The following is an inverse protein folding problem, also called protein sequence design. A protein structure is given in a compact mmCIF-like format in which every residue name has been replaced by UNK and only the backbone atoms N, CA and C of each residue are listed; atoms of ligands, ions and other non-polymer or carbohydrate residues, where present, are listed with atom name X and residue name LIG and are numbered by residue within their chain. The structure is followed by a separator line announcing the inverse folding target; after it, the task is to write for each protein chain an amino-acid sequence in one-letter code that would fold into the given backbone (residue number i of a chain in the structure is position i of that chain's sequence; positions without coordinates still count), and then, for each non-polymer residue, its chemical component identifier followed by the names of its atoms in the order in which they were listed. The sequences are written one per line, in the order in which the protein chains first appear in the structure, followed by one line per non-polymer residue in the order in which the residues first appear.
data_IF_812562214641
#
_entry.id   IF_812562214641
#
_cell.length_a   1.000
_cell.length_b   1.000
_cell.length_c   1.000
_cell.angle_alpha   90.00
_cell.angle_beta   90.00
_cell.angle_gamma   90.00
#
_symmetry.space_group_name_H-M   'P 1'
#
loop_
_entity.id
_entity.type
_entity.pdbx_description
1 polymer ?
#
# COMPACT_ATOMS: atom_id res chain seq x y z
N UNK A 1 2.86 59.48 -32.83
CA UNK A 1 2.09 59.16 -32.29
C UNK A 1 2.86 57.30 -32.36
N UNK A 2 3.98 57.06 -31.57
CA UNK A 2 4.26 55.59 -31.50
C UNK A 2 3.67 55.02 -29.97
N UNK A 3 2.92 54.23 -29.78
CA UNK A 3 3.16 53.64 -28.12
C UNK A 3 2.04 52.38 -28.07
N UNK A 4 1.91 51.65 -29.03
CA UNK A 4 0.38 50.69 -28.28
C UNK A 4 0.64 49.66 -28.74
N UNK A 5 2.18 49.53 -29.27
CA UNK A 5 2.94 48.29 -30.14
C UNK A 5 3.55 47.24 -29.05
N UNK A 6 3.50 47.34 -27.72
CA UNK A 6 4.66 46.74 -26.88
C UNK A 6 4.00 46.36 -25.32
N UNK A 7 2.57 46.34 -25.82
CA UNK A 7 1.93 46.41 -24.13
C UNK A 7 1.50 44.56 -24.20
N UNK A 8 1.14 44.11 -25.50
CA UNK A 8 0.66 42.93 -25.90
C UNK A 8 1.12 41.63 -25.78
N UNK A 9 3.04 42.14 -25.98
CA UNK A 9 3.98 40.82 -25.95
C UNK A 9 4.72 40.32 -24.61
N UNK A 10 4.04 41.25 -23.93
CA UNK A 10 4.41 40.91 -22.26
C UNK A 10 3.58 39.60 -21.37
N UNK A 11 2.13 39.90 -22.06
CA UNK A 11 1.16 39.06 -21.12
C UNK A 11 1.56 37.77 -21.43
N UNK A 12 1.80 37.12 -22.70
CA UNK A 12 1.83 35.74 -22.96
C UNK A 12 2.76 34.95 -22.85
N UNK A 13 4.26 35.47 -22.15
CA UNK A 13 4.90 34.31 -21.00
C UNK A 13 4.40 34.65 -20.21
N UNK A 14 3.91 35.08 -19.39
CA UNK A 14 3.58 35.20 -18.01
C UNK A 14 2.12 34.08 -17.52
N UNK A 15 1.32 34.06 -18.90
CA UNK A 15 0.58 33.16 -18.71
C UNK A 15 0.84 31.61 -18.84
N UNK A 16 1.97 31.38 -19.68
CA UNK A 16 2.39 29.96 -20.16
C UNK A 16 3.69 29.72 -18.80
N UNK A 17 3.88 30.55 -18.00
CA UNK A 17 5.18 29.98 -16.95
C UNK A 17 3.90 29.66 -15.61
N UNK A 18 2.92 30.20 -15.75
CA UNK A 18 1.88 30.13 -14.39
C UNK A 18 1.15 28.56 -14.91
N UNK A 19 1.01 28.47 -15.69
CA UNK A 19 0.86 26.91 -16.37
C UNK A 19 1.72 25.62 -16.44
N UNK A 20 3.03 25.96 -16.03
CA UNK A 20 3.65 24.76 -15.83
C UNK A 20 3.86 24.30 -14.65
N UNK A 21 3.22 25.05 -13.73
CA UNK A 21 3.68 24.99 -12.38
C UNK A 21 2.33 23.59 -11.33
N UNK A 22 1.35 23.30 -12.18
CA UNK A 22 0.50 22.40 -11.78
C UNK A 22 0.58 21.40 -12.16
N UNK A 23 1.82 20.50 -12.40
CA UNK A 23 1.81 18.84 -13.01
C UNK A 23 3.15 18.64 -11.90
N UNK A 24 2.48 18.85 -10.63
CA UNK A 24 3.86 17.80 -9.67
C UNK A 24 3.28 16.42 -10.27
N UNK A 25 4.24 15.42 -10.64
CA UNK A 25 4.36 14.00 -11.16
C UNK A 25 3.36 13.51 -10.15
N UNK A 26 2.16 12.92 -10.43
CA UNK A 26 1.23 12.29 -9.57
C UNK A 26 2.19 11.31 -8.58
N UNK A 27 3.36 10.38 -8.82
CA UNK A 27 4.38 9.71 -8.15
C UNK A 27 4.76 10.25 -6.90
N UNK A 28 5.29 11.22 -6.56
CA UNK A 28 5.88 11.91 -6.06
C UNK A 28 5.05 11.76 -4.50
N UNK A 29 4.07 12.14 -4.27
CA UNK A 29 2.93 11.96 -3.11
C UNK A 29 2.86 10.36 -2.74
N UNK A 30 2.94 9.60 -3.52
CA UNK A 30 2.62 8.75 -3.13
C UNK A 30 4.06 7.74 -2.74
N UNK A 31 5.17 7.96 -3.45
CA UNK A 31 6.17 7.88 -2.50
C UNK A 31 6.44 8.53 -1.09
N UNK A 32 6.25 9.67 -1.10
CA UNK A 32 5.98 10.24 0.55
C UNK A 32 5.42 10.43 1.76
N UNK A 33 4.11 9.62 1.31
CA UNK A 33 3.10 8.83 2.29
C UNK A 33 3.67 7.99 2.45
N UNK A 34 4.22 6.58 1.70
CA UNK A 34 5.06 5.33 1.83
C UNK A 34 6.69 5.63 2.73
N UNK A 35 6.71 6.36 2.15
CA UNK A 35 8.77 6.78 2.85
C UNK A 35 8.76 7.28 3.78
N UNK A 36 7.94 8.00 4.11
CA UNK A 36 7.62 9.40 5.00
C UNK A 36 6.46 9.15 5.67
N UNK A 37 5.98 8.24 6.38
CA UNK A 37 4.53 8.10 7.40
C UNK A 37 4.81 8.98 8.28
N UNK A 38 3.51 10.37 8.31
CA UNK A 38 2.97 10.60 9.48
C UNK A 38 3.16 9.78 10.65
N UNK A 39 2.83 8.79 10.55
CA UNK A 39 3.32 7.63 11.77
C UNK A 39 3.56 6.70 11.24
N UNK A 40 4.54 6.09 12.53
CA UNK A 40 5.07 4.75 12.23
C UNK A 40 4.20 3.52 11.92
N UNK A 41 4.02 2.55 11.57
CA UNK A 41 3.31 1.03 11.80
C UNK A 41 3.14 0.75 13.44
N UNK A 42 1.76 0.18 13.46
CA UNK A 42 0.80 0.02 12.63
C UNK A 42 -0.25 1.11 12.06
N UNK A 43 0.33 2.32 12.89
CA UNK A 43 -0.58 3.39 12.20
C UNK A 43 -0.15 3.33 10.67
N UNK A 44 -1.46 4.20 9.92
CA UNK A 44 -1.11 4.59 8.76
C UNK A 44 -2.11 5.98 8.19
N UNK A 45 -1.18 7.29 8.18
CA UNK A 45 -2.21 8.61 7.80
C UNK A 45 -3.12 8.70 9.49
N UNK A 46 -2.42 8.40 10.42
CA UNK A 46 -3.75 8.52 11.75
C UNK A 46 -4.66 7.49 11.73
N UNK A 47 -4.29 6.40 10.98
CA UNK A 47 -5.41 5.70 10.70
C UNK A 47 -4.73 4.40 11.87
N UNK A 48 -5.48 3.69 12.52
CA UNK A 48 -4.93 2.33 13.77
C UNK A 48 -5.47 1.45 13.84
N UNK A 49 -5.12 0.37 13.11
CA UNK A 49 -5.66 -0.93 13.47
C UNK A 49 -5.71 -1.49 15.13
N UNK A 50 -7.01 -1.92 15.40
CA UNK A 50 -7.39 -1.85 16.82
C UNK A 50 -7.90 -0.65 17.65
N UNK A 51 -7.66 0.72 17.02
CA UNK A 51 -8.34 1.88 17.89
C UNK A 51 -9.12 2.13 17.24
N UNK A 52 -8.88 3.04 15.63
CA UNK A 52 -9.36 3.52 15.04
C UNK A 52 -10.94 2.68 14.72
N UNK A 53 -12.17 3.29 14.52
CA UNK A 53 -13.21 3.25 14.49
C UNK A 53 -13.75 3.06 13.03
N UNK A 54 -14.80 2.28 12.72
CA UNK A 54 -15.60 2.72 10.97
C UNK A 54 -15.91 3.97 10.65
N UNK A 55 -16.77 4.68 11.97
CA UNK A 55 -17.28 5.94 12.20
C UNK A 55 -16.29 7.00 11.79
N UNK A 56 -15.22 7.08 12.42
CA UNK A 56 -13.80 8.32 12.31
C UNK A 56 -13.12 7.78 11.36
N UNK A 57 -13.26 6.79 10.68
CA UNK A 57 -12.55 6.49 9.52
C UNK A 57 -12.78 7.20 8.47
N UNK A 58 -14.54 7.13 8.05
CA UNK A 58 -15.79 7.50 7.71
C UNK A 58 -15.41 9.23 7.46
N UNK A 59 -15.46 9.53 8.60
CA UNK A 59 -15.46 10.75 8.61
C UNK A 59 -14.07 11.71 8.45
N UNK A 60 -12.70 10.76 8.25
CA UNK A 60 -11.70 11.25 8.35
C UNK A 60 -11.50 11.29 6.60
N UNK A 61 -11.83 10.23 6.11
CA UNK A 61 -11.72 9.79 4.49
C UNK A 61 -12.59 11.25 3.38
N UNK A 62 -13.76 11.43 4.15
CA UNK A 62 -15.05 12.81 3.89
C UNK A 62 -14.09 13.59 3.72
N UNK A 63 -13.12 13.95 5.10
CA UNK A 63 -12.66 15.79 5.07
C UNK A 63 -11.10 15.70 4.44
N UNK A 64 -10.78 14.66 3.64
CA UNK A 64 -9.56 14.89 3.18
C UNK A 64 -9.56 14.76 1.50
N UNK A 65 -9.21 16.02 0.56
CA UNK A 65 -9.43 16.26 -0.60
C UNK A 65 -8.64 15.52 -1.30
N UNK A 66 -7.92 14.52 -1.19
CA UNK A 66 -7.18 14.00 -1.96
C UNK A 66 -7.75 12.30 -1.70
N UNK A 67 -8.65 12.02 -1.07
CA UNK A 67 -9.46 10.95 -1.04
C UNK A 67 -10.65 10.93 -2.00
N UNK A 68 -10.78 10.04 -2.68
CA UNK A 68 -12.02 9.28 -3.96
C UNK A 68 -12.28 7.89 -3.72
N UNK A 69 -13.65 7.57 -4.69
CA UNK A 69 -14.19 6.45 -4.89
C UNK A 69 -14.78 6.11 -3.58
N UNK A 70 -14.68 6.71 -2.28
CA UNK A 70 -15.18 5.51 -0.88
C UNK A 70 -16.47 4.76 -1.25
N UNK A 71 -16.26 3.22 -1.46
CA UNK A 71 -17.08 2.68 -1.44
C UNK A 71 -17.18 1.79 -0.35
N UNK A 72 -18.40 1.54 0.21
CA UNK A 72 -18.49 0.05 1.35
C UNK A 72 -18.94 -0.89 0.72
N UNK A 73 -17.98 -2.60 0.94
CA UNK A 73 -18.98 -3.69 0.63
C UNK A 73 -18.82 -4.69 1.80
N UNK A 74 -19.23 -5.55 1.64
CA UNK A 74 -19.39 -7.09 2.08
C UNK A 74 -18.44 -8.05 1.64
N UNK A 75 -17.68 -8.11 1.74
CA UNK A 75 -16.33 -9.04 1.44
C UNK A 75 -16.33 -10.15 2.03
N UNK A 76 -16.79 -11.23 1.87
CA UNK A 76 -16.50 -12.69 1.73
C UNK A 76 -15.19 -13.25 1.15
N UNK A 77 -14.35 -14.01 2.71
CA UNK A 77 -15.00 -14.02 4.01
C UNK A 77 -13.93 -12.78 5.26
N UNK A 78 -14.24 -11.37 4.47
CA UNK A 78 -13.52 -10.28 4.80
C UNK A 78 -14.65 -9.75 6.33
N UNK A 79 -15.68 -9.92 5.82
CA UNK A 79 -16.31 -9.17 6.70
C UNK A 79 -17.02 -7.68 5.75
N UNK A 80 -17.12 -6.60 6.91
CA UNK A 80 -17.13 -5.26 6.36
C UNK A 80 -15.99 -4.87 5.94
N UNK A 81 -16.41 -3.88 5.11
CA UNK A 81 -14.79 -3.77 4.12
C UNK A 81 -15.29 -2.39 3.64
N UNK A 82 -14.26 -0.84 3.85
CA UNK A 82 -14.69 0.13 3.60
C UNK A 82 -13.20 0.67 2.64
N UNK A 83 -13.26 0.89 0.76
CA UNK A 83 -11.76 0.82 0.24
C UNK A 83 -12.34 1.73 -0.27
N UNK A 84 -10.89 3.14 -0.91
CA UNK A 84 -10.92 4.29 -0.99
C UNK A 84 -9.53 4.32 -2.01
N UNK A 85 -9.42 5.56 -2.77
CA UNK A 85 -8.50 5.52 -3.59
C UNK A 85 -7.75 6.94 -3.15
N UNK A 86 -6.58 7.42 -2.92
CA UNK A 86 -5.74 8.01 -3.04
C UNK A 86 -5.40 9.10 -3.89
N UNK A 87 -5.31 9.66 -4.70
CA UNK A 87 -4.47 10.34 -5.64
C UNK A 87 -5.41 11.33 -6.19
N UNK A 88 -5.58 11.11 -7.55
CA UNK A 88 -6.49 11.37 -8.32
C UNK A 88 -8.44 10.75 -8.67
N UNK A 89 -9.14 11.17 -8.95
CA UNK A 89 -10.59 10.44 -9.38
C UNK A 89 -10.83 10.62 -11.10
N UNK A 90 -10.95 9.85 -11.40
CA UNK A 90 -11.34 8.21 -10.26
C UNK A 90 -10.24 7.45 -10.65
N UNK A 91 -9.41 6.46 -9.76
CA UNK A 91 -8.56 5.90 -9.32
C UNK A 91 -8.07 4.74 -10.64
N UNK A 92 -7.05 5.85 -10.95
CA UNK A 92 -6.17 5.81 -12.08
C UNK A 92 -4.89 4.86 -12.21
N UNK A 93 -4.44 4.57 -13.52
CA UNK A 93 -3.23 3.76 -13.22
C UNK A 93 -2.26 4.97 -12.43
N UNK A 94 -1.28 4.65 -11.19
CA UNK A 94 -0.35 5.10 -10.43
C UNK A 94 -1.22 5.89 -9.27
N UNK A 95 -2.71 5.64 -8.94
CA UNK A 95 -3.55 6.06 -7.93
C UNK A 95 -2.62 4.89 -6.95
N UNK A 96 -2.97 5.39 -5.24
CA UNK A 96 -2.88 4.02 -4.43
C UNK A 96 -4.49 3.58 -3.80
N UNK A 97 -4.85 2.38 -4.19
CA UNK A 97 -5.80 2.10 -3.98
C UNK A 97 -5.60 1.44 -2.12
N UNK A 98 -6.73 1.66 -1.31
CA UNK A 98 -6.66 1.23 0.03
C UNK A 98 -7.95 0.83 0.58
N UNK A 99 -7.78 -0.47 1.06
CA UNK A 99 -8.89 -1.09 1.75
C UNK A 99 -8.44 -1.19 3.32
N UNK A 100 -9.98 -0.95 4.05
CA UNK A 100 -9.55 -1.38 5.93
C UNK A 100 -11.07 -2.40 5.69
N UNK A 101 -10.09 -3.44 6.77
CA UNK A 101 -11.44 -4.26 7.66
C UNK A 101 -11.78 -3.81 8.94
N UNK A 102 -12.85 -4.25 9.40
CA UNK A 102 -13.41 -4.02 10.20
C UNK A 102 -13.58 -5.04 11.40
N UNK A 103 -13.42 -5.40 12.46
CA UNK A 103 -14.10 -6.76 13.30
C UNK A 103 -15.82 -6.26 13.49
N UNK A 104 -16.64 -6.86 14.27
CA UNK A 104 -18.12 -7.23 14.59
C UNK A 104 -18.17 -5.88 15.24
N UNK A 105 -17.11 -5.07 16.11
CA UNK A 105 -17.38 -4.22 16.24
C UNK A 105 -17.12 -2.78 15.61
N UNK A 106 -17.13 -2.59 14.27
CA UNK A 106 -16.12 -1.78 13.84
C UNK A 106 -15.17 -1.12 13.99
N UNK A 107 -14.49 -1.69 14.70
CA UNK A 107 -12.74 -1.45 15.11
C UNK A 107 -12.02 -2.02 13.90
N UNK A 108 -11.17 -1.05 12.87
CA UNK A 108 -10.29 -0.97 11.77
C UNK A 108 -9.28 -2.54 12.41
N UNK A 109 -9.44 -3.34 11.59
CA UNK A 109 -8.43 -4.73 12.14
C UNK A 109 -6.87 -4.53 11.05
N UNK A 110 -7.01 -4.08 9.52
CA UNK A 110 -5.96 -4.25 8.86
C UNK A 110 -6.64 -2.65 7.67
N UNK A 111 -5.71 -2.06 7.51
CA UNK A 111 -5.55 -1.14 6.61
C UNK A 111 -4.79 -1.96 5.56
N UNK A 112 -4.83 -1.83 4.51
CA UNK A 112 -4.22 -2.81 2.74
C UNK A 112 -3.98 -1.69 1.86
N UNK A 113 -2.70 -1.11 1.44
CA UNK A 113 -2.34 -0.40 0.43
C UNK A 113 -2.02 -0.95 -0.48
N UNK A 114 -2.40 -0.54 -1.87
CA UNK A 114 -1.73 -1.00 -3.08
C UNK A 114 -1.50 0.47 -3.73
N UNK A 115 -0.30 0.04 -4.17
CA UNK A 115 0.21 1.70 -4.71
C UNK A 115 0.03 1.13 -6.27
N UNK A 116 0.06 2.31 -7.25
CA UNK A 116 0.20 2.23 -8.67
C UNK A 116 1.04 2.85 -9.29
N UNK A 117 2.35 3.11 -8.09
CA UNK A 117 3.78 3.34 -8.59
C UNK A 117 4.60 1.94 -8.49
N UNK A 118 5.26 1.50 -8.80
CA UNK A 118 5.99 1.01 -8.54
C UNK A 118 7.04 1.31 -7.18
N UNK A 119 7.01 0.27 -6.16
CA UNK A 119 7.72 0.65 -4.34
C UNK A 119 8.49 -1.21 -4.30
N UNK A 120 9.95 -0.38 -3.83
CA UNK A 120 10.46 -1.89 -3.69
C UNK A 120 11.01 -2.01 -2.08
N UNK A 121 11.15 -3.19 -2.11
CA UNK A 121 11.67 -3.51 -1.04
C UNK A 121 12.79 -2.90 0.17
N UNK A 122 13.85 -2.52 -1.17
CA UNK A 122 14.55 -1.07 -0.53
C UNK A 122 14.12 0.05 0.17
N UNK A 123 13.07 0.41 -0.34
CA UNK A 123 12.50 1.20 0.35
C UNK A 123 11.60 1.48 1.51
N UNK A 124 11.70 0.60 1.88
CA UNK A 124 11.14 -0.13 3.24
C UNK A 124 12.23 -0.47 4.33
N UNK A 125 13.44 -0.89 3.77
CA UNK A 125 14.30 -1.14 4.95
C UNK A 125 14.80 -0.65 5.65
N UNK A 126 15.12 0.88 5.17
CA UNK A 126 15.82 1.88 6.32
C UNK A 126 14.68 2.44 7.02
N UNK A 127 13.57 2.29 7.28
CA UNK A 127 12.21 2.86 7.71
C UNK A 127 12.20 1.27 9.39
N UNK A 128 11.90 0.65 8.83
CA UNK A 128 11.57 -0.64 9.54
C UNK A 128 12.82 -1.87 9.98
N UNK A 129 13.86 -1.73 9.24
CA UNK A 129 15.02 -2.66 9.51
C UNK A 129 14.77 -3.60 8.81
N UNK A 130 15.66 -4.83 9.11
CA UNK A 130 15.04 -6.27 8.58
C UNK A 130 13.82 -6.67 9.14
N UNK A 131 12.96 -7.92 7.73
CA UNK A 131 11.92 -8.49 8.37
C UNK A 131 12.25 -9.40 9.54
N UNK A 132 10.74 -9.78 10.30
CA UNK A 132 11.42 -10.91 11.21
C UNK A 132 11.40 -11.95 10.59
N UNK A 133 10.32 -12.45 9.41
CA UNK A 133 10.00 -13.80 9.02
C UNK A 133 9.74 -13.54 7.82
N UNK A 134 9.65 -14.40 6.68
CA UNK A 134 9.36 -14.70 5.36
C UNK A 134 8.36 -15.79 5.54
N UNK A 135 7.15 -15.05 4.82
CA UNK A 135 5.43 -16.11 4.79
C UNK A 135 5.33 -16.63 3.14
N UNK A 136 5.24 -17.79 2.54
CA UNK A 136 4.98 -18.08 1.48
C UNK A 136 3.37 -18.59 1.65
N UNK A 137 2.79 -18.20 0.08
CA UNK A 137 1.29 -18.89 0.31
C UNK A 137 0.86 -19.07 -1.31
N UNK A 138 0.61 -20.04 -1.43
CA UNK A 138 -0.21 -20.38 -2.87
C UNK A 138 -1.03 -18.96 -3.65
N UNK A 139 -1.27 -18.68 -4.17
CA UNK A 139 -1.83 -17.88 -5.38
C UNK A 139 -3.15 -18.66 -5.60
N UNK A 140 -4.38 -18.35 -5.09
CA UNK A 140 -5.60 -19.49 -5.83
C UNK A 140 -5.58 -18.96 -7.78
N UNK A 141 -5.24 -17.84 -7.85
CA UNK A 141 -5.75 -17.27 -9.23
C UNK A 141 -4.91 -17.21 -10.38
N UNK A 142 -3.40 -17.79 -10.20
CA UNK A 142 -2.20 -17.99 -10.86
C UNK A 142 -1.82 -19.38 -10.84
N UNK A 143 -1.38 -20.35 -11.43
CA UNK A 143 -0.80 -21.68 -11.26
C UNK A 143 1.02 -20.81 -11.48
N UNK A 144 1.45 -21.31 -10.34
CA UNK A 144 2.91 -20.80 -10.52
C UNK A 144 3.44 -20.07 -9.93
N UNK A 145 2.41 -18.76 -9.12
CA UNK A 145 2.83 -17.64 -8.67
C UNK A 145 2.97 -17.90 -7.13
N UNK A 146 3.71 -17.19 -6.56
CA UNK A 146 3.24 -17.24 -5.11
C UNK A 146 3.63 -15.72 -4.45
N UNK A 147 2.88 -15.55 -3.11
CA UNK A 147 2.57 -14.28 -2.30
C UNK A 147 3.65 -14.56 -1.70
N UNK A 148 4.48 -14.15 -1.33
CA UNK A 148 5.40 -13.40 -0.40
C UNK A 148 5.78 -12.50 0.39
N UNK A 149 5.18 -12.86 1.83
CA UNK A 149 4.86 -11.49 2.87
C UNK A 149 5.91 -11.71 3.65
N UNK A 150 6.36 -10.66 4.07
CA UNK A 150 7.66 -10.14 5.02
C UNK A 150 6.81 -9.54 6.05
N UNK A 151 7.66 -9.99 7.30
CA UNK A 151 6.45 -9.88 8.11
C UNK A 151 7.88 -9.15 9.23
N UNK A 152 6.72 -8.21 9.88
CA UNK A 152 7.21 -7.15 11.24
C UNK A 152 6.36 -7.35 12.32
N UNK A 153 6.23 -8.47 12.73
CA UNK A 153 4.90 -8.91 14.14
C UNK A 153 5.30 -7.77 15.05
N UNK A 154 6.31 -7.25 15.24
CA UNK A 154 6.34 -6.06 16.34
C UNK A 154 6.02 -4.51 15.64
N UNK A 155 5.85 -4.54 14.51
CA UNK A 155 5.43 -2.89 13.80
C UNK A 155 4.03 -3.34 13.85
N UNK A 156 3.30 -4.54 12.96
CA UNK A 156 2.04 -4.58 13.01
C UNK A 156 2.19 -4.33 11.34
N UNK A 157 3.09 -4.79 10.71
CA UNK A 157 3.49 -4.70 9.30
C UNK A 157 3.72 -5.57 8.38
N UNK A 158 2.87 -5.47 7.25
CA UNK A 158 3.18 -7.11 6.45
C UNK A 158 3.66 -6.05 4.66
N UNK A 159 4.75 -6.90 4.19
CA UNK A 159 4.78 -6.21 2.82
C UNK A 159 4.87 -7.33 2.03
N UNK A 160 3.87 -7.63 0.92
CA UNK A 160 3.60 -8.24 0.21
C UNK A 160 3.96 -8.12 -1.57
N UNK A 161 5.21 -8.82 -1.81
CA UNK A 161 4.64 -9.46 -3.51
C UNK A 161 4.62 -10.27 -4.30
N UNK A 162 4.44 -10.22 -5.57
CA UNK A 162 3.64 -11.55 -5.91
C UNK A 162 5.42 -11.94 -7.27
N UNK A 163 5.41 -13.37 -6.64
CA UNK A 163 6.86 -14.08 -7.02
C UNK A 163 6.77 -14.88 -8.21
N UNK A 164 7.36 -15.48 -8.88
CA UNK A 164 7.37 -16.42 -9.92
C UNK A 164 8.04 -17.66 -8.92
N UNK A 165 7.36 -18.88 -8.78
CA UNK A 165 7.96 -19.61 -8.11
C UNK A 165 9.11 -20.67 -8.81
N UNK A 166 9.97 -20.34 -8.53
CA UNK A 166 11.69 -20.82 -9.10
C UNK A 166 11.79 -22.59 -8.82
N UNK A 167 10.66 -23.12 -8.32
CA UNK A 167 10.84 -24.31 -7.40
C UNK A 167 9.56 -25.27 -8.23
N UNK A 168 9.48 -26.15 -7.45
CA UNK A 168 8.02 -27.10 -7.56
C UNK A 168 7.17 -26.45 -6.76
N UNK A 169 5.31 -27.17 -7.22
CA UNK A 169 4.41 -27.04 -6.31
C UNK A 169 4.46 -27.39 -4.81
N UNK A 170 5.40 -28.37 -4.42
CA UNK A 170 5.52 -29.39 -3.79
C UNK A 170 6.67 -28.69 -2.48
N UNK A 171 7.53 -27.67 -3.16
CA UNK A 171 8.71 -27.23 -2.75
C UNK A 171 8.77 -25.61 -3.62
N UNK A 172 8.30 -24.96 -2.92
CA UNK A 172 8.37 -23.61 -3.50
C UNK A 172 9.56 -23.02 -3.14
N UNK A 173 10.40 -22.40 -4.19
CA UNK A 173 11.45 -21.13 -4.18
C UNK A 173 11.41 -19.94 -4.48
N UNK A 174 11.85 -19.17 -3.74
CA UNK A 174 11.89 -17.58 -4.05
C UNK A 174 13.22 -16.67 -3.56
N UNK A 175 13.78 -16.07 -5.34
CA UNK A 175 14.90 -15.34 -4.51
C UNK A 175 14.29 -14.40 -3.82
N UNK A 176 15.01 -13.86 -2.97
CA UNK A 176 14.90 -12.24 -2.58
C UNK A 176 15.83 -11.42 -3.20
N UNK A 177 15.59 -10.27 -3.43
CA UNK A 177 16.25 -9.04 -3.48
C UNK A 177 15.99 -7.99 -3.00
N UNK A 178 16.87 -7.14 -3.03
CA UNK A 178 16.14 -5.26 -2.90
C UNK A 178 15.06 -4.90 -3.55
N UNK A 179 15.39 -5.34 -4.81
CA UNK A 179 14.43 -4.76 -5.69
C UNK A 179 13.35 -5.13 -6.47
N UNK A 180 12.49 -6.29 -5.30
CA UNK A 180 11.51 -6.75 -5.08
C UNK A 180 10.23 -5.82 -4.93
N UNK A 181 9.56 -6.22 -6.17
CA UNK A 181 8.33 -5.18 -6.10
C UNK A 181 7.65 -5.25 -4.90
N UNK A 182 6.94 -4.73 -3.89
CA UNK A 182 5.91 -4.47 -3.16
C UNK A 182 4.58 -4.69 -3.78
N UNK A 183 3.88 -5.42 -3.67
CA UNK A 183 2.49 -5.07 -4.49
C UNK A 183 1.41 -4.94 -3.24
N UNK A 184 1.79 -5.24 -2.19
CA UNK A 184 0.89 -4.69 -1.01
C UNK A 184 1.53 -4.06 0.74
N UNK A 185 0.93 -3.44 1.17
CA UNK A 185 1.78 -2.76 2.46
C UNK A 185 0.15 -3.04 3.05
N UNK A 186 0.66 -3.83 4.19
CA UNK A 186 -0.39 -4.21 5.10
C UNK A 186 0.07 -3.39 6.74
N UNK A 187 -0.77 -3.08 6.85
CA UNK A 187 -1.17 -2.39 8.85
C UNK A 187 -2.18 -3.23 8.99
N UNK A 188 -1.81 -3.83 10.27
CA UNK A 188 -2.43 -4.67 11.20
C UNK A 188 -2.00 -4.32 12.45
N UNK A 189 -2.82 -5.18 13.91
CA UNK A 189 -2.45 -5.63 14.88
C UNK A 189 -1.04 -6.12 15.01
N UNK A 190 -0.14 -5.70 16.13
CA UNK A 190 1.09 -6.02 15.89
C UNK A 190 1.43 -7.38 16.25
N UNK A 191 0.64 -8.13 16.77
CA UNK A 191 1.12 -9.83 16.60
C UNK A 191 0.47 -10.34 15.44
N UNK A 192 -0.10 -9.76 14.34
CA UNK A 192 -0.37 -10.37 13.19
C UNK A 192 -1.83 -11.67 13.31
N UNK A 193 -2.24 -11.40 14.14
CA UNK A 193 -3.02 -12.55 14.61
C UNK A 193 -4.46 -12.25 12.91
N UNK A 194 -4.65 -11.09 12.92
CA UNK A 194 -5.78 -11.00 11.91
C UNK A 194 -5.21 -11.29 11.24
N UNK A 195 -4.01 -11.21 10.45
CA UNK A 195 -3.60 -11.23 9.16
C UNK A 195 -3.06 -12.89 8.75
N UNK A 196 -2.75 -13.54 10.02
CA UNK A 196 -3.20 -14.77 9.92
C UNK A 196 -4.15 -15.48 9.98
N UNK A 197 -5.18 -15.26 10.50
CA UNK A 197 -6.51 -15.81 10.65
C UNK A 197 -7.07 -15.82 9.00
N UNK A 198 -6.58 -14.98 8.68
CA UNK A 198 -7.39 -14.83 7.37
C UNK A 198 -6.97 -14.95 6.46
N UNK A 199 -5.59 -15.46 6.41
CA UNK A 199 -4.42 -16.39 5.22
C UNK A 199 -4.53 -17.66 5.73
N UNK A 200 -4.72 -18.12 6.93
CA UNK A 200 -4.82 -19.73 7.33
C UNK A 200 -6.07 -20.27 6.82
N UNK A 201 -7.10 -19.61 6.35
CA UNK A 201 -8.07 -19.97 5.85
C UNK A 201 -8.65 -20.09 4.23
N UNK A 202 -7.75 -18.51 4.06
CA UNK A 202 -7.41 -18.98 2.63
C UNK A 202 -6.49 -19.55 1.71
N UNK A 203 -5.55 -19.40 2.41
CA UNK A 203 -3.76 -19.85 1.98
C UNK A 203 -3.42 -21.01 2.95
N UNK A 204 -2.47 -21.71 2.73
CA UNK A 204 -1.49 -22.44 3.40
C UNK A 204 -0.02 -21.76 3.48
N UNK A 205 0.06 -20.87 4.31
CA UNK A 205 1.53 -20.16 4.80
C UNK A 205 2.13 -21.33 5.73
N UNK A 206 3.54 -20.79 4.99
CA UNK A 206 4.77 -21.16 5.53
C UNK A 206 5.75 -20.46 5.95
N UNK A 207 5.93 -20.53 7.05
CA UNK A 207 7.21 -18.95 7.82
C UNK A 207 8.55 -19.62 7.87
N UNK A 208 9.81 -18.73 7.52
CA UNK A 208 10.63 -19.07 7.87
C UNK A 208 11.67 -17.72 8.54
N UNK A 209 12.25 -17.88 9.28
CA UNK A 209 13.33 -16.82 9.92
C UNK A 209 13.81 -15.99 8.61
N UNK A 210 13.68 -14.74 8.94
CA UNK A 210 14.49 -13.83 8.12
C UNK A 210 15.77 -13.99 7.68
N UNK A 211 16.60 -14.63 6.47
CA UNK A 211 18.15 -14.47 6.75
C UNK A 211 19.13 -13.63 5.40
N UNK A 212 18.51 -12.50 5.17
CA UNK A 212 18.47 -11.82 4.17
C UNK A 212 17.89 -11.97 2.46
N UNK A 213 18.82 -11.29 2.03
CA UNK A 213 18.89 -11.55 0.15
C UNK A 213 19.07 -12.80 -0.12
N UNK A 214 18.68 -14.11 0.16
CA UNK A 214 18.88 -15.16 -0.79
C UNK A 214 17.98 -15.91 -0.96
N UNK A 215 17.73 -17.56 -1.46
CA UNK A 215 16.89 -17.92 -1.86
C UNK A 215 16.86 -18.92 -0.56
N UNK A 216 14.66 -18.64 -0.67
CA UNK A 216 14.25 -19.40 0.56
C UNK A 216 13.49 -20.87 -0.52
N UNK A 217 13.22 -21.74 0.65
CA UNK A 217 12.94 -23.20 0.24
C UNK A 217 11.35 -22.77 0.19
#
# INVERSE_FOLDING_TARGET
MPSLFIRKFIILPLTILLMLGACMPRTAWVEELVQKPVCLAPCWDHITPGRTTRDELAQMLKQDPNVFDIAESVGDPWGPVLSWCVGGSPCGPGDMSVFSAFDSHGIVQEINLRSGTPLYLKDFIPLYGPPEKVAFSDTLSAPGNIVVGLLYPGAGLVLEFLSVNQGTIDRPMVEMSEDLEVSSIIYTLPDLDYYYSRNIVARKLEQFDWKGYEKYP
#
